data_IF_209654907534
#
_entry.id   IF_209654907534
#
_cell.length_a   1.000
_cell.length_b   1.000
_cell.length_c   1.000
_cell.angle_alpha   90.00
_cell.angle_beta   90.00
_cell.angle_gamma   90.00
#
_symmetry.space_group_name_H-M   'P 1'
#
loop_
_entity.id
_entity.type
_entity.pdbx_description
1 polymer ?
#
# COMPACT_ATOMS: atom_id res chain seq x y z
N UNK A 1 1.92 -6.75 13.29
CA UNK A 1 0.18 -5.78 12.67
C UNK A 1 0.67 -4.44 13.17
N UNK A 2 1.20 -3.83 14.28
CA UNK A 2 1.10 -2.29 14.41
C UNK A 2 2.49 -2.07 13.51
N UNK A 3 3.33 -2.64 13.40
CA UNK A 3 4.43 -2.10 12.18
C UNK A 3 4.32 -2.03 11.24
N UNK A 4 3.78 -3.08 10.58
CA UNK A 4 2.98 -3.37 9.62
C UNK A 4 2.62 -1.66 8.71
N UNK A 5 1.29 -1.46 9.95
CA UNK A 5 0.30 -0.53 9.72
C UNK A 5 1.14 1.29 9.24
N UNK A 6 1.92 0.81 10.54
CA UNK A 6 3.04 2.36 10.92
C UNK A 6 4.04 2.22 9.03
N UNK A 7 4.64 1.27 8.97
CA UNK A 7 5.10 1.23 7.40
C UNK A 7 4.23 1.80 6.20
N UNK A 8 2.81 1.47 6.14
CA UNK A 8 1.75 1.92 5.53
C UNK A 8 1.79 3.21 5.19
N UNK A 9 1.76 4.05 6.72
CA UNK A 9 1.75 5.35 6.83
C UNK A 9 2.55 6.15 6.99
N UNK A 10 3.47 5.90 6.85
CA UNK A 10 5.32 6.41 6.23
C UNK A 10 5.37 5.96 4.86
N UNK A 11 4.57 5.31 4.43
CA UNK A 11 4.38 5.54 2.69
C UNK A 11 3.52 5.98 2.36
N UNK A 12 2.38 6.28 2.59
CA UNK A 12 1.58 7.51 2.47
C UNK A 12 1.91 8.99 2.75
N UNK A 13 2.19 8.76 4.07
CA UNK A 13 3.15 10.77 4.24
C UNK A 13 4.49 10.69 3.06
N UNK A 14 4.93 9.83 2.51
CA UNK A 14 5.85 9.84 1.53
C UNK A 14 5.17 10.29 0.25
N UNK A 15 4.32 9.67 -0.30
CA UNK A 15 4.24 10.31 -1.14
C UNK A 15 3.07 11.21 -1.12
N UNK A 16 2.72 11.57 0.04
CA UNK A 16 1.61 13.52 0.49
C UNK A 16 3.26 13.90 0.16
N UNK A 17 3.63 14.10 0.77
CA UNK A 17 4.96 15.00 0.61
C UNK A 17 5.92 15.70 -0.41
N UNK A 18 5.86 14.21 -1.79
CA UNK A 18 5.67 14.83 -2.84
C UNK A 18 4.88 15.27 -3.53
N UNK A 19 3.49 14.92 -3.28
CA UNK A 19 2.50 15.92 -3.81
C UNK A 19 2.53 17.07 -2.87
N UNK A 20 2.63 17.34 -2.17
CA UNK A 20 2.50 18.98 -1.80
C UNK A 20 3.79 19.66 -2.65
N UNK A 21 4.90 19.04 -2.88
CA UNK A 21 5.75 19.84 -3.56
C UNK A 21 5.87 19.84 -5.07
N UNK A 22 4.96 18.97 -6.04
CA UNK A 22 4.56 19.54 -7.37
C UNK A 22 4.27 20.81 -7.78
N UNK A 23 4.94 21.06 -8.87
CA UNK A 23 5.53 20.11 -9.65
C UNK A 23 7.09 20.32 -8.97
N UNK A 24 7.70 20.74 -8.19
CA UNK A 24 9.14 20.91 -7.90
C UNK A 24 9.34 19.60 -7.53
N UNK A 25 9.19 18.62 -7.40
CA UNK A 25 9.38 17.48 -6.21
C UNK A 25 11.02 16.88 -6.19
N UNK A 26 11.41 16.29 -5.39
CA UNK A 26 12.92 15.97 -4.90
C UNK A 26 12.91 14.60 -6.15
N UNK A 27 13.54 14.04 -6.97
CA UNK A 27 13.47 13.13 -7.51
C UNK A 27 14.14 12.23 -6.93
N UNK A 28 14.99 12.28 -6.04
CA UNK A 28 15.61 10.73 -5.25
C UNK A 28 14.61 10.52 -4.25
N UNK A 29 13.60 11.35 -3.85
CA UNK A 29 12.45 11.19 -3.78
C UNK A 29 11.49 10.21 -4.12
N UNK A 30 11.31 10.65 -5.16
CA UNK A 30 10.45 9.71 -5.69
C UNK A 30 10.74 8.54 -6.51
N UNK A 31 11.96 8.34 -6.75
CA UNK A 31 12.77 7.32 -7.17
C UNK A 31 12.75 6.07 -5.28
N UNK A 32 13.20 6.65 -4.47
CA UNK A 32 13.45 5.97 -3.37
C UNK A 32 11.75 5.78 -3.04
N UNK A 33 10.55 6.25 -3.02
CA UNK A 33 9.48 6.00 -2.81
C UNK A 33 8.96 5.12 -3.92
N UNK A 34 8.68 4.95 -4.96
CA UNK A 34 8.70 4.07 -6.15
C UNK A 34 9.44 2.86 -5.95
N UNK A 35 10.17 2.54 -5.36
CA UNK A 35 11.27 1.39 -5.50
C UNK A 35 10.43 0.67 -4.05
N UNK A 36 9.82 1.15 -3.29
CA UNK A 36 9.34 0.63 -1.48
C UNK A 36 7.75 0.76 -1.96
N UNK A 37 6.80 1.08 -2.55
CA UNK A 37 5.52 1.00 -2.87
C UNK A 37 5.38 -0.47 -2.89
N UNK A 38 5.41 -1.11 -4.25
CA UNK A 38 4.79 -2.37 -4.49
C UNK A 38 5.35 -3.48 -3.39
N UNK A 39 6.45 -3.47 -2.77
CA UNK A 39 7.18 -4.32 -1.96
C UNK A 39 6.47 -4.23 -0.57
N UNK A 40 6.22 -2.78 0.02
CA UNK A 40 5.83 -2.97 1.02
C UNK A 40 4.46 -3.27 0.66
N UNK A 41 3.59 -3.06 0.21
CA UNK A 41 2.15 -2.99 -0.12
C UNK A 41 1.88 -4.74 -0.06
N UNK A 42 2.44 -5.60 -1.02
CA UNK A 42 2.56 -6.83 -1.13
C UNK A 42 2.65 -7.44 0.14
N UNK A 43 3.88 -7.28 0.68
CA UNK A 43 4.49 -7.76 2.32
C UNK A 43 3.36 -7.95 3.18
N UNK A 44 3.14 -6.40 3.12
CA UNK A 44 1.35 -6.38 4.55
C UNK A 44 0.25 -7.23 3.74
N UNK A 45 -0.13 -6.68 2.73
CA UNK A 45 -1.17 -7.76 2.11
C UNK A 45 -1.22 -9.33 2.43
N UNK A 46 -0.05 -9.79 2.06
CA UNK A 46 0.36 -11.18 2.49
C UNK A 46 0.32 -11.52 3.43
N UNK A 47 0.65 -11.33 4.68
CA UNK A 47 0.73 -11.04 6.12
C UNK A 47 -0.92 -10.92 6.48
N UNK A 48 -1.34 -10.03 5.98
CA UNK A 48 -3.18 -9.75 6.59
C UNK A 48 -3.96 -11.51 6.07
N UNK A 49 -3.60 -11.64 5.02
CA UNK A 49 -4.66 -12.34 3.99
C UNK A 49 -3.59 -14.32 5.04
N UNK A 50 -2.44 -14.41 5.24
CA UNK A 50 -2.40 -15.56 5.92
C UNK A 50 -2.30 -15.65 7.05
N UNK A 51 -2.39 -14.82 7.74
CA UNK A 51 -2.04 -14.45 9.41
C UNK A 51 -3.06 -14.40 9.88
N UNK A 52 -3.62 -12.69 9.78
CA UNK A 52 -4.44 -11.73 9.99
C UNK A 52 -5.62 -12.26 9.89
N UNK A 53 -6.58 -12.41 8.51
CA UNK A 53 -7.51 -12.73 8.34
C UNK A 53 -7.87 -14.01 8.80
N UNK A 54 -7.22 -15.12 9.05
CA UNK A 54 -7.44 -16.37 9.14
C UNK A 54 -7.90 -16.51 10.50
N UNK A 55 -6.88 -15.41 11.56
CA UNK A 55 -7.11 -15.47 13.38
C UNK A 55 -8.34 -14.38 13.21
N UNK A 56 -8.58 -13.73 12.81
CA UNK A 56 -9.76 -13.25 12.75
C UNK A 56 -11.08 -13.63 12.85
N UNK A 57 -11.41 -14.26 11.54
CA UNK A 57 -12.22 -15.16 10.99
C UNK A 57 -12.75 -16.28 12.20
N UNK A 58 -11.65 -16.62 12.10
CA UNK A 58 -11.42 -17.83 13.74
C UNK A 58 -11.99 -17.28 15.04
N UNK A 59 -11.75 -16.36 15.14
CA UNK A 59 -11.98 -15.37 16.93
C UNK A 59 -13.54 -15.05 17.05
N UNK A 60 -14.13 -14.48 15.68
CA UNK A 60 -15.80 -13.53 15.80
C UNK A 60 -16.75 -14.80 15.37
N UNK A 61 -16.29 -15.96 15.39
CA UNK A 61 -17.16 -16.90 14.85
C UNK A 61 -17.99 -16.82 13.46
N UNK A 62 -17.00 -16.10 12.66
CA UNK A 62 -17.40 -16.07 11.15
C UNK A 62 -19.11 -15.37 10.97
N UNK A 63 -18.96 -14.41 11.59
CA UNK A 63 -20.27 -13.76 11.75
C UNK A 63 -20.49 -13.22 10.01
N UNK A 64 -21.75 -13.20 9.37
CA UNK A 64 -21.38 -13.01 7.95
C UNK A 64 -21.33 -11.43 7.20
N UNK A 65 -21.30 -10.53 8.42
CA UNK A 65 -20.44 -9.18 8.41
C UNK A 65 -18.86 -9.12 8.61
N UNK A 66 -18.41 -10.42 9.33
CA UNK A 66 -17.06 -10.03 9.58
C UNK A 66 -16.76 -10.58 8.27
N UNK A 67 -16.78 -11.96 7.72
CA UNK A 67 -16.69 -12.57 6.11
C UNK A 67 -16.91 -11.59 5.33
N UNK A 68 -17.92 -11.02 4.66
CA UNK A 68 -18.05 -10.03 4.11
C UNK A 68 -16.78 -8.71 4.34
N UNK A 69 -16.70 -8.44 5.25
CA UNK A 69 -15.59 -7.65 5.67
C UNK A 69 -14.14 -7.82 5.09
N UNK A 70 -13.73 -9.05 5.73
CA UNK A 70 -12.40 -9.85 4.60
C UNK A 70 -12.61 -9.93 3.36
N UNK A 71 -13.74 -10.07 2.74
CA UNK A 71 -13.73 -10.71 1.38
C UNK A 71 -13.77 -9.32 0.73
N UNK A 72 -14.23 -8.22 1.33
CA UNK A 72 -14.38 -6.53 0.78
C UNK A 72 -12.49 -6.18 0.81
N UNK A 73 -12.25 -6.51 2.03
CA UNK A 73 -10.44 -6.35 2.03
C UNK A 73 -9.38 -7.02 1.09
N UNK A 74 -9.52 -8.15 0.88
CA UNK A 74 -8.69 -8.92 -0.14
C UNK A 74 -9.34 -8.30 -1.45
N UNK A 75 -10.48 -7.67 -1.60
CA UNK A 75 -10.90 -7.18 -3.37
C UNK A 75 -10.72 -5.51 -3.54
N UNK A 76 -10.36 -5.13 -1.96
CA UNK A 76 -9.76 -3.48 -2.16
C UNK A 76 -7.70 -3.76 -2.43
N UNK A 77 -7.45 -5.20 -1.57
CA UNK A 77 -5.47 -5.52 -2.02
C UNK A 77 -5.29 -5.72 -3.59
N UNK A 78 -6.64 -5.71 -4.24
CA UNK A 78 -6.24 -6.08 -5.61
C UNK A 78 -5.96 -4.93 -6.42
N UNK A 79 -7.25 -4.14 -6.16
CA UNK A 79 -6.88 -2.70 -6.91
C UNK A 79 -5.93 -1.69 -6.41
N UNK A 80 -5.63 -1.79 -4.37
CA UNK A 80 -4.66 -1.10 -4.41
C UNK A 80 -2.88 -1.51 -4.74
N UNK A 81 -3.02 -3.09 -4.93
CA UNK A 81 -1.70 -3.00 -5.60
C UNK A 81 -1.74 -2.38 -7.26
N UNK A 82 -2.85 -2.94 -8.26
CA UNK A 82 -3.16 -1.82 -9.25
C UNK A 82 -2.61 -0.70 -9.42
N UNK A 83 -3.40 0.08 -8.38
CA UNK A 83 -2.80 1.61 -8.13
C UNK A 83 -1.17 1.92 -7.94
N UNK A 84 -0.95 1.14 -7.24
CA UNK A 84 0.55 0.88 -6.33
C UNK A 84 1.70 0.67 -7.95
N UNK A 85 1.27 0.02 -8.56
CA UNK A 85 1.52 -0.10 -9.89
C UNK A 85 1.88 1.26 -10.83
N UNK A 86 0.92 1.75 -10.80
CA UNK A 86 0.57 3.06 -12.11
C UNK A 86 1.03 4.01 -10.89
N UNK A 87 1.39 4.69 -9.87
CA UNK A 87 1.75 5.46 -9.11
C UNK A 87 3.74 5.03 -9.00
N UNK A 88 3.98 4.06 -8.80
CA UNK A 88 5.36 3.64 -9.01
C UNK A 88 5.99 3.84 -10.63
N UNK A 89 5.10 3.48 -11.48
CA UNK A 89 5.33 3.76 -13.18
C UNK A 89 6.24 5.87 -13.39
N UNK A 90 4.75 6.25 -12.50
CA UNK A 90 4.52 7.92 -12.64
C UNK A 90 6.20 8.14 -11.87
N UNK A 91 6.23 7.73 -10.62
CA UNK A 91 7.42 8.27 -9.33
C UNK A 91 8.81 8.13 -10.21
N UNK A 92 8.37 6.69 -10.98
CA UNK A 92 9.77 6.56 -11.47
C UNK A 92 10.20 7.49 -12.65
N UNK A 93 8.75 7.49 -13.76
CA UNK A 93 9.37 8.68 -14.94
C UNK A 93 9.43 10.01 -14.16
N UNK A 94 9.17 10.58 -13.19
CA UNK A 94 9.02 11.54 -12.43
C UNK A 94 10.73 12.15 -11.93
N UNK A 95 11.65 10.38 -11.27
CA UNK A 95 12.56 10.12 -11.06
C UNK A 95 13.68 10.49 -12.04
N UNK A 96 13.32 9.65 -12.92
CA UNK A 96 14.09 9.99 -14.14
C UNK A 96 14.50 11.18 -14.77
N UNK A 97 13.67 12.39 -14.75
CA UNK A 97 13.39 13.13 -15.02
C UNK A 97 12.77 13.41 -16.81
N UNK A 98 11.76 12.22 -16.74
CA UNK A 98 10.86 12.39 -17.69
C UNK A 98 9.88 12.75 -17.49
N UNK A 99 8.96 13.36 -18.51
CA UNK A 99 7.97 14.41 -18.42
C UNK A 99 6.00 13.66 -18.32
#
# INVERSE_FOLDING_TARGET
>A
MKRAHLDKLQLCDALERIADTLPNVDRLKCLGTANAIVPLLRNIHQYEETVIFPAYEATVAGSDATLASVRRLRAEHVEDECFAGEVTEILLAIGHGER
#
